data_IF_963701171817
#
_entry.id   IF_963701171817
#
_cell.length_a   1.000
_cell.length_b   1.000
_cell.length_c   1.000
_cell.angle_alpha   90.00
_cell.angle_beta   90.00
_cell.angle_gamma   90.00
#
_symmetry.space_group_name_H-M   'P 1'
#
loop_
_entity.id
_entity.type
_entity.pdbx_description
1 polymer ?
#
# COMPACT_ATOMS: atom_id res chain seq x y z
N UNK A 1 5.62 -10.63 38.25
CA UNK A 1 6.05 -10.22 37.08
C UNK A 1 5.37 -8.83 36.56
N UNK A 2 6.19 -7.50 36.95
CA UNK A 2 5.72 -6.46 35.97
C UNK A 2 5.21 -7.05 34.93
N UNK A 3 4.22 -6.44 34.43
CA UNK A 3 4.64 -6.81 32.88
C UNK A 3 5.35 -6.13 31.38
N UNK A 4 6.46 -6.80 31.09
CA UNK A 4 7.73 -5.85 30.57
C UNK A 4 7.02 -5.83 29.36
N UNK A 5 5.85 -5.57 28.83
CA UNK A 5 4.92 -4.60 27.84
C UNK A 5 4.43 -3.31 27.55
N UNK A 6 3.65 -3.10 28.46
CA UNK A 6 2.99 -2.02 28.03
C UNK A 6 3.85 -0.71 27.38
N UNK A 7 4.54 -0.65 26.88
CA UNK A 7 5.04 0.25 26.12
C UNK A 7 5.80 -0.18 25.20
N UNK A 8 5.38 -1.24 24.19
CA UNK A 8 6.04 -1.94 22.78
C UNK A 8 4.61 -1.39 22.13
N UNK A 9 5.05 -0.53 21.15
CA UNK A 9 4.15 -0.29 19.71
C UNK A 9 4.09 -1.89 19.03
N UNK A 10 2.51 -1.57 18.34
CA UNK A 10 2.52 -2.42 17.63
C UNK A 10 3.21 -2.09 16.21
N UNK A 11 3.89 -3.12 15.38
CA UNK A 11 4.13 -2.55 14.19
C UNK A 11 3.21 -2.74 12.87
N UNK A 12 3.43 -2.02 11.93
CA UNK A 12 2.04 -2.17 10.71
C UNK A 12 2.50 -2.96 9.88
N UNK A 13 2.93 -4.18 10.33
CA UNK A 13 3.24 -4.97 9.36
C UNK A 13 2.30 -5.85 8.92
N UNK A 14 0.67 -6.15 9.39
CA UNK A 14 -0.10 -6.66 8.76
C UNK A 14 -0.34 -6.44 7.47
N UNK A 15 0.10 -5.11 7.15
CA UNK A 15 -0.37 -4.08 5.63
C UNK A 15 0.68 -4.34 5.26
N UNK A 16 1.97 -5.40 5.31
CA UNK A 16 3.08 -5.38 4.06
C UNK A 16 2.72 -6.45 3.58
N UNK A 17 1.85 -7.57 3.84
CA UNK A 17 1.61 -8.87 2.61
C UNK A 17 1.16 -8.35 1.57
N UNK A 18 -0.05 -7.40 1.85
CA UNK A 18 -0.90 -6.48 0.77
C UNK A 18 -0.71 -5.95 0.20
N UNK A 19 0.78 -5.03 0.49
CA UNK A 19 1.30 -4.38 -0.09
C UNK A 19 2.54 -4.45 -1.12
N UNK A 20 3.06 -5.54 -0.80
CA UNK A 20 4.47 -6.62 -1.50
C UNK A 20 2.95 -7.27 -3.03
N UNK A 21 2.01 -8.26 -2.16
CA UNK A 21 1.36 -8.75 -3.33
C UNK A 21 0.91 -7.76 -4.72
N UNK A 22 -0.02 -6.86 -4.29
CA UNK A 22 -0.54 -5.76 -4.87
C UNK A 22 0.58 -4.97 -5.86
N UNK A 23 1.73 -4.56 -4.82
CA UNK A 23 2.79 -4.08 -6.07
C UNK A 23 2.99 -4.92 -6.75
N UNK A 24 3.25 -6.12 -6.58
CA UNK A 24 4.26 -6.98 -7.46
C UNK A 24 3.16 -7.20 -8.41
N UNK A 25 1.72 -7.26 -8.67
CA UNK A 25 1.01 -8.52 -9.20
C UNK A 25 0.74 -6.64 -10.39
N UNK A 26 0.31 -5.67 -10.28
CA UNK A 26 0.54 -4.42 -10.87
C UNK A 26 1.24 -4.39 -11.69
N UNK A 27 2.12 -4.20 -10.70
CA UNK A 27 3.61 -3.80 -11.75
C UNK A 27 4.10 -5.05 -12.67
N UNK A 28 3.56 -6.08 -12.67
CA UNK A 28 3.68 -7.95 -13.66
C UNK A 28 2.88 -7.06 -14.68
N UNK A 29 1.80 -6.85 -14.62
CA UNK A 29 0.18 -6.36 -15.15
C UNK A 29 1.33 -5.00 -15.86
N UNK A 30 1.53 -4.63 -15.81
CA UNK A 30 1.85 -3.32 -16.46
C UNK A 30 3.17 -3.61 -17.46
N UNK A 31 4.01 -4.63 -16.65
CA UNK A 31 5.43 -4.83 -17.63
C UNK A 31 4.77 -6.04 -18.76
N UNK A 32 3.51 -6.61 -18.78
CA UNK A 32 2.61 -7.82 -20.08
C UNK A 32 2.48 -6.48 -20.78
N UNK A 33 1.75 -5.20 -20.96
CA UNK A 33 1.60 -4.40 -21.71
C UNK A 33 2.49 -3.44 -22.61
N UNK A 34 3.91 -3.41 -21.81
CA UNK A 34 4.88 -3.06 -22.39
C UNK A 34 6.11 -4.18 -23.47
N UNK A 35 4.97 -5.75 -23.49
CA UNK A 35 6.17 -6.67 -24.05
C UNK A 35 6.98 -7.36 -23.35
N UNK A 36 7.55 -6.70 -22.05
CA UNK A 36 8.59 -7.04 -21.55
C UNK A 36 7.79 -8.85 -20.40
N UNK A 37 9.29 -9.46 -20.61
CA UNK A 37 9.23 -10.51 -20.15
C UNK A 37 9.66 -10.94 -18.71
N UNK A 38 8.78 -11.47 -17.74
CA UNK A 38 9.18 -11.17 -16.42
C UNK A 38 10.40 -12.41 -16.28
N UNK A 39 11.44 -11.57 -15.15
CA UNK A 39 12.49 -12.81 -14.77
C UNK A 39 11.83 -13.75 -14.11
N UNK A 40 12.44 -14.82 -14.09
CA UNK A 40 11.66 -16.20 -14.23
C UNK A 40 11.31 -16.73 -12.63
N UNK A 41 10.43 -17.04 -12.27
CA UNK A 41 9.76 -17.03 -10.63
C UNK A 41 10.74 -17.60 -10.01
N UNK A 42 11.69 -18.53 -10.76
CA UNK A 42 12.53 -19.51 -9.60
C UNK A 42 13.42 -19.04 -9.18
N UNK A 43 14.21 -18.06 -10.10
CA UNK A 43 15.28 -16.59 -9.26
C UNK A 43 14.48 -15.81 -8.28
N UNK A 44 13.52 -16.02 -8.19
CA UNK A 44 13.22 -14.43 -6.93
C UNK A 44 12.64 -15.50 -5.93
N UNK A 45 12.14 -16.77 -5.88
CA UNK A 45 11.50 -17.44 -5.13
C UNK A 45 11.97 -17.88 -3.53
N UNK A 46 13.12 -17.50 -3.66
CA UNK A 46 14.55 -17.63 -2.52
C UNK A 46 14.28 -16.76 -1.64
N UNK A 47 14.56 -15.47 -2.19
CA UNK A 47 14.21 -14.33 -2.14
C UNK A 47 13.06 -13.81 -1.39
N UNK A 48 12.00 -14.03 -1.97
CA UNK A 48 10.88 -13.80 -1.89
C UNK A 48 10.26 -14.34 -0.42
N UNK A 49 10.73 -15.71 -0.34
CA UNK A 49 10.51 -16.58 0.32
C UNK A 49 11.12 -16.07 1.90
N UNK A 50 12.29 -15.99 1.59
CA UNK A 50 13.01 -15.39 2.74
C UNK A 50 12.20 -13.87 3.21
N UNK A 51 12.54 -12.69 3.01
CA UNK A 51 11.65 -11.84 3.19
C UNK A 51 9.99 -12.04 3.68
N UNK A 52 9.09 -12.95 3.57
CA UNK A 52 7.65 -13.32 3.70
C UNK A 52 7.79 -14.32 4.71
N UNK A 53 9.03 -15.17 4.97
CA UNK A 53 9.61 -15.60 6.60
C UNK A 53 9.70 -14.70 7.66
N UNK A 54 10.16 -13.11 7.14
CA UNK A 54 10.33 -11.88 8.29
C UNK A 54 9.13 -11.33 8.25
N UNK A 55 8.42 -11.27 7.44
CA UNK A 55 7.17 -11.13 7.20
C UNK A 55 6.24 -11.28 8.47
N UNK A 56 5.93 -12.87 8.77
CA UNK A 56 5.70 -13.71 9.26
C UNK A 56 5.73 -13.48 10.63
N UNK A 57 7.23 -13.26 10.88
CA UNK A 57 7.66 -13.39 12.40
C UNK A 57 7.23 -12.03 12.96
N UNK A 58 7.03 -10.76 12.36
CA UNK A 58 6.88 -9.54 12.99
C UNK A 58 5.35 -9.99 12.81
N UNK A 59 3.90 -10.30 11.73
CA UNK A 59 2.76 -10.47 12.02
C UNK A 59 2.42 -11.43 13.23
N UNK A 60 3.46 -12.22 13.73
CA UNK A 60 3.29 -13.38 14.91
C UNK A 60 3.49 -12.46 15.99
N UNK A 61 4.25 -11.68 16.11
CA UNK A 61 5.01 -10.88 17.22
C UNK A 61 4.16 -9.75 17.47
N UNK A 62 3.37 -9.64 16.36
CA UNK A 62 2.24 -8.33 16.68
C UNK A 62 0.49 -8.79 17.17
N UNK A 63 0.44 -10.43 16.83
CA UNK A 63 -0.64 -11.02 17.42
C UNK A 63 -0.05 -11.28 18.76
N UNK A 64 0.88 -11.75 19.49
CA UNK A 64 1.11 -11.97 20.59
C UNK A 64 0.89 -10.63 21.71
N UNK A 65 1.35 -9.15 20.77
CA UNK A 65 0.73 -8.51 21.85
C UNK A 65 -0.49 -7.72 21.91
N UNK A 66 -1.13 -8.21 20.53
CA UNK A 66 -2.75 -7.92 20.96
C UNK A 66 -2.95 -9.26 21.82
N UNK A 67 -2.61 -10.37 21.97
CA UNK A 67 -3.30 -11.00 22.53
C UNK A 67 -3.11 -11.12 24.22
N UNK A 68 -1.88 -10.18 24.54
CA UNK A 68 -1.21 -9.66 25.67
C UNK A 68 -2.40 -8.62 26.49
N UNK A 69 -3.10 -7.90 25.16
CA UNK A 69 -3.59 -6.48 26.00
C UNK A 69 -5.32 -7.31 26.02
N UNK A 70 -5.55 -8.37 26.07
CA UNK A 70 -7.10 -8.44 26.27
C UNK A 70 -7.80 -8.25 27.31
N UNK A 71 -6.82 -8.18 28.47
CA UNK A 71 -7.33 -7.76 29.38
C UNK A 71 -7.36 -5.98 29.88
N UNK A 72 -6.96 -5.28 28.94
CA UNK A 72 -6.93 -3.96 28.77
C UNK A 72 -7.91 -3.01 27.74
N UNK A 73 -8.42 -4.47 27.14
CA UNK A 73 -9.40 -4.11 26.09
C UNK A 73 -10.70 -4.70 26.74
N UNK A 74 -10.82 -5.22 27.92
CA UNK A 74 -12.07 -6.41 28.06
C UNK A 74 -13.20 -6.14 27.74
N UNK A 75 -13.36 -4.67 27.72
CA UNK A 75 -14.92 -3.73 28.40
C UNK A 75 -15.53 -3.64 26.66
N UNK A 76 -14.17 -3.67 25.57
CA UNK A 76 -14.76 -3.72 24.17
C UNK A 76 -14.88 -4.73 23.83
N UNK A 77 -16.46 -5.48 23.45
CA UNK A 77 -16.86 -6.50 23.12
C UNK A 77 -16.26 -7.21 21.66
N UNK A 78 -16.23 -6.49 21.06
CA UNK A 78 -15.49 -6.76 19.66
C UNK A 78 -13.87 -7.08 19.82
N UNK A 79 -13.12 -6.62 20.65
CA UNK A 79 -11.84 -7.21 20.86
C UNK A 79 -11.22 -8.04 20.24
N UNK A 80 -12.02 -9.44 21.07
CA UNK A 80 -11.05 -10.67 21.24
C UNK A 80 -11.62 -11.31 20.24
N UNK A 81 -13.08 -11.12 19.41
CA UNK A 81 -13.35 -11.83 18.36
C UNK A 81 -12.73 -11.25 17.10
N UNK A 82 -12.07 -9.97 17.05
CA UNK A 82 -11.44 -9.43 15.90
C UNK A 82 -10.14 -9.83 16.22
N UNK A 83 -9.62 -10.30 17.35
CA UNK A 83 -7.96 -11.01 16.96
C UNK A 83 -7.95 -12.46 16.80
N UNK A 84 -8.57 -13.36 16.99
CA UNK A 84 -9.46 -14.08 16.84
C UNK A 84 -9.55 -14.63 15.22
N UNK A 85 -10.17 -13.29 14.46
CA UNK A 85 -10.48 -13.43 13.02
C UNK A 85 -9.13 -13.17 12.22
N UNK A 86 -8.23 -12.18 13.17
CA UNK A 86 -6.76 -12.24 12.78
C UNK A 86 -5.68 -13.19 12.47
N UNK A 87 -6.20 -13.81 13.42
CA UNK A 87 -5.37 -15.30 13.81
C UNK A 87 -5.62 -16.10 12.55
N UNK A 88 -7.29 -16.25 12.27
CA UNK A 88 -7.83 -17.44 11.42
C UNK A 88 -7.35 -16.90 9.94
N UNK A 89 -7.31 -15.55 9.91
CA UNK A 89 -6.91 -15.07 8.48
C UNK A 89 -4.84 -14.79 8.46
N UNK A 90 -4.40 -14.87 9.37
CA UNK A 90 -2.80 -15.22 9.05
C UNK A 90 -2.68 -16.20 9.04
N UNK A 91 -3.40 -17.96 9.59
CA UNK A 91 -3.02 -19.05 9.61
C UNK A 91 -3.62 -19.13 7.97
N UNK A 92 -4.71 -18.73 7.41
CA UNK A 92 -5.45 -19.41 5.85
C UNK A 92 -4.07 -18.48 5.40
N UNK A 93 -3.75 -17.49 5.46
CA UNK A 93 -3.01 -16.94 4.40
C UNK A 93 -1.54 -17.85 4.46
N UNK A 94 -0.90 -17.79 5.49
CA UNK A 94 0.30 -18.69 5.57
C UNK A 94 0.07 -19.90 4.58
N UNK A 95 -1.37 -20.82 5.14
CA UNK A 95 -1.18 -21.98 4.45
C UNK A 95 -1.17 -21.94 2.96
N UNK A 96 -2.43 -20.71 2.30
CA UNK A 96 -1.83 -20.40 0.89
C UNK A 96 -0.77 -20.06 0.12
N UNK A 97 0.32 -18.86 0.93
CA UNK A 97 1.17 -18.13 0.54
C UNK A 97 2.56 -19.74 0.30
N UNK A 98 2.28 -20.59 1.17
CA UNK A 98 3.59 -21.78 1.70
C UNK A 98 2.48 -22.69 0.66
N UNK A 99 1.51 -23.10 0.79
CA UNK A 99 1.10 -24.59 0.01
C UNK A 99 1.57 -24.32 -1.88
N UNK A 100 1.21 -22.37 -2.37
CA UNK A 100 2.14 -22.07 -3.67
C UNK A 100 2.80 -21.57 -3.79
N UNK A 101 3.67 -20.95 -3.74
CA UNK A 101 4.59 -19.85 -3.74
C UNK A 101 4.49 -19.60 -5.10
N UNK A 102 4.93 -19.71 -5.66
CA UNK A 102 5.48 -19.20 -7.02
C UNK A 102 3.66 -18.78 -7.65
N UNK A 103 2.48 -19.21 -7.02
CA UNK A 103 1.08 -19.22 -7.85
C UNK A 103 0.52 -17.54 -6.98
N UNK A 104 0.97 -17.96 -5.94
CA UNK A 104 0.58 -16.58 -4.49
C UNK A 104 1.11 -15.54 -4.45
N UNK A 105 2.29 -15.69 -4.28
CA UNK A 105 3.64 -14.72 -3.57
C UNK A 105 4.00 -13.87 -4.86
N UNK A 106 4.31 -14.56 -5.65
CA UNK A 106 4.97 -14.41 -7.40
C UNK A 106 3.85 -14.39 -8.38
N UNK A 107 2.52 -13.46 -8.19
CA UNK A 107 1.50 -13.84 -9.19
C UNK A 107 1.67 -13.61 -10.71
N UNK A 108 1.42 -14.18 -12.07
CA UNK A 108 2.14 -13.33 -12.90
C UNK A 108 0.58 -12.94 -13.62
N UNK A 109 -0.92 -13.14 -13.00
CA UNK A 109 -1.93 -13.03 -13.63
C UNK A 109 -3.08 -12.97 -12.25
N UNK A 110 -4.05 -12.22 -12.31
CA UNK A 110 -4.97 -12.47 -11.78
C UNK A 110 -5.40 -13.46 -11.27
N UNK A 111 -5.32 -14.68 -10.50
CA UNK A 111 -6.19 -15.64 -10.83
C UNK A 111 -7.34 -16.25 -9.52
N UNK A 112 -8.02 -16.40 -9.31
CA UNK A 112 -8.81 -16.45 -7.95
C UNK A 112 -8.06 -16.61 -6.86
N UNK A 113 -7.57 -17.84 -6.51
CA UNK A 113 -6.91 -18.15 -5.17
C UNK A 113 -5.69 -16.77 -4.96
N UNK A 114 -5.22 -15.80 -6.23
CA UNK A 114 -4.33 -14.56 -5.67
C UNK A 114 -5.66 -13.85 -5.76
N UNK A 115 -7.08 -13.36 -6.05
CA UNK A 115 -7.91 -12.42 -5.72
C UNK A 115 -8.56 -12.88 -4.31
N UNK A 116 -8.46 -14.39 -3.83
CA UNK A 116 -9.01 -14.55 -2.54
C UNK A 116 -7.64 -14.04 -1.29
N UNK A 117 -6.18 -14.35 -2.28
CA UNK A 117 -4.96 -14.02 -0.93
C UNK A 117 -5.73 -12.16 -0.55
N UNK A 118 -5.26 -11.76 -1.70
CA UNK A 118 -5.69 -9.90 -1.94
C UNK A 118 -6.69 -9.49 -0.90
N UNK A 119 -7.84 -10.80 -0.55
CA UNK A 119 -8.83 -10.11 0.27
C UNK A 119 -8.31 -10.52 1.44
N UNK A 120 -8.29 -11.54 1.48
CA UNK A 120 -7.66 -12.05 3.20
C UNK A 120 -6.33 -10.77 3.58
N UNK A 121 -5.42 -10.62 2.89
CA UNK A 121 -4.11 -9.39 3.43
C UNK A 121 -5.08 -8.09 3.49
N UNK A 122 -5.78 -8.07 3.21
CA UNK A 122 -7.29 -6.70 3.01
C UNK A 122 -7.56 -6.60 4.29
N UNK A 123 -8.43 -7.54 4.79
CA UNK A 123 -8.86 -7.53 5.42
C UNK A 123 -8.12 -7.62 7.02
N UNK A 124 -6.73 -8.37 7.06
CA UNK A 124 -5.90 -8.56 8.04
C UNK A 124 -4.88 -7.49 8.07
N UNK A 125 -5.03 -6.44 6.71
CA UNK A 125 -4.42 -5.10 7.29
C UNK A 125 -5.44 -3.91 7.66
N UNK A 126 -6.78 -4.24 7.23
CA UNK A 126 -7.38 -3.45 8.13
C UNK A 126 -7.83 -3.60 9.68
N UNK A 127 -7.87 -4.73 9.92
CA UNK A 127 -7.80 -5.71 11.21
C UNK A 127 -5.97 -4.80 12.37
N UNK A 128 -5.24 -5.13 11.51
CA UNK A 128 -3.94 -4.44 12.09
C UNK A 128 -4.06 -2.91 12.66
N UNK A 129 -4.26 -2.37 11.09
CA UNK A 129 -4.42 -0.90 11.51
C UNK A 129 -5.83 -0.36 12.62
N UNK A 130 -6.82 -1.36 12.81
CA UNK A 130 -7.63 -1.18 13.57
C UNK A 130 -7.38 -0.88 15.10
N UNK A 131 -6.72 -1.92 15.48
CA UNK A 131 -5.50 -2.61 16.88
C UNK A 131 -4.36 -1.40 17.12
N UNK A 132 -3.76 -1.06 15.49
CA UNK A 132 -3.19 0.33 16.04
C UNK A 132 -3.28 1.79 16.12
N UNK A 133 -5.12 1.96 15.35
CA UNK A 133 -5.71 3.40 16.57
C UNK A 133 -6.26 3.20 17.51
N UNK A 134 -6.50 1.50 18.11
CA UNK A 134 -7.15 1.87 19.41
C UNK A 134 -5.92 1.54 20.75
N UNK A 135 -4.68 1.06 20.13
CA UNK A 135 -3.62 1.54 20.79
C UNK A 135 -3.17 3.09 21.11
N UNK A 136 -3.17 4.06 19.76
CA UNK A 136 -2.83 5.07 19.49
C UNK A 136 -4.11 6.16 19.11
N UNK A 137 -5.32 6.22 20.35
CA UNK A 137 -6.23 6.66 20.27
C UNK A 137 -5.60 8.46 19.72
N UNK A 138 -6.71 8.92 18.27
CA UNK A 138 -6.73 10.55 18.04
C UNK A 138 -6.45 10.99 18.63
N UNK A 139 -5.43 11.79 18.95
CA UNK A 139 -4.91 13.41 19.03
C UNK A 139 -6.09 14.36 19.04
N UNK A 140 -6.01 15.45 19.07
CA UNK A 140 -7.40 16.31 19.19
C UNK A 140 -6.78 16.77 17.95
N UNK A 141 -5.64 16.33 16.99
CA UNK A 141 -5.05 16.74 15.74
C UNK A 141 -6.21 15.96 14.63
N UNK A 142 -6.46 15.94 13.28
CA UNK A 142 -6.63 15.18 12.45
C UNK A 142 -5.37 14.96 11.66
N UNK A 143 -5.45 13.73 12.04
CA UNK A 143 -4.05 13.14 11.04
C UNK A 143 -4.18 12.33 9.84
N UNK A 144 -3.31 11.92 9.09
CA UNK A 144 -3.71 11.34 7.90
C UNK A 144 -4.10 9.79 8.25
N UNK A 145 -5.41 9.14 6.97
CA UNK A 145 -5.82 8.28 7.42
C UNK A 145 -5.17 7.11 7.00
N UNK A 146 -5.03 5.44 7.71
CA UNK A 146 -4.04 4.70 7.26
C UNK A 146 -5.17 3.80 6.51
N UNK A 147 -6.69 3.80 6.84
CA UNK A 147 -7.53 2.83 5.85
C UNK A 147 -7.61 3.37 4.20
N UNK A 148 -7.84 4.96 4.26
CA UNK A 148 -7.77 4.98 3.01
C UNK A 148 -6.40 4.49 1.82
N UNK A 149 -4.93 4.43 2.09
CA UNK A 149 -4.48 4.08 1.40
C UNK A 149 -4.43 2.60 1.13
N UNK A 150 -4.92 1.96 2.18
CA UNK A 150 -4.95 0.46 2.30
C UNK A 150 -6.19 -0.41 1.44
N UNK A 151 -7.25 1.03 1.29
CA UNK A 151 -8.76 0.41 0.50
C UNK A 151 -8.27 0.77 -1.05
N UNK A 152 -6.79 1.83 -1.30
CA UNK A 152 -6.65 2.09 -2.42
C UNK A 152 -5.32 0.96 -3.19
N UNK A 153 -4.82 0.25 -1.98
CA UNK A 153 -3.87 -0.86 -2.36
C UNK A 153 -4.69 -1.97 -2.64
N UNK A 154 -5.55 -1.99 -2.03
CA UNK A 154 -6.58 -3.21 -2.08
C UNK A 154 -7.80 -3.04 -3.26
N UNK A 155 -8.54 -2.13 -3.52
CA UNK A 155 -8.85 -2.15 -4.85
C UNK A 155 -7.83 -2.28 -6.33
N UNK A 156 -6.62 -1.65 -6.36
CA UNK A 156 -5.73 -1.64 -7.23
C UNK A 156 -5.52 -2.72 -7.81
N UNK A 157 -4.96 -3.45 -6.39
CA UNK A 157 -4.94 -4.91 -6.87
C UNK A 157 -5.86 -5.94 -7.37
N UNK A 158 -6.95 -5.69 -7.34
CA UNK A 158 -8.06 -6.29 -7.78
C UNK A 158 -8.57 -5.59 -9.85
N UNK A 159 -8.89 -4.49 -9.71
CA UNK A 159 -8.62 -3.41 -10.42
C UNK A 159 -7.81 -3.83 -11.62
N UNK A 160 -6.71 -3.46 -11.03
CA UNK A 160 -5.72 -2.89 -12.05
C UNK A 160 -5.46 -3.93 -12.89
N UNK A 161 -5.00 -5.03 -12.43
CA UNK A 161 -4.52 -6.17 -13.29
C UNK A 161 -5.60 -6.70 -14.23
N UNK A 162 -7.35 -6.27 -14.09
CA UNK A 162 -8.78 -6.58 -14.82
C UNK A 162 -8.19 -5.63 -15.77
N UNK A 163 -8.05 -4.56 -15.42
CA UNK A 163 -8.03 -3.34 -16.61
C UNK A 163 -7.30 -3.42 -17.45
N UNK A 164 -5.81 -3.84 -17.27
CA UNK A 164 -4.47 -4.26 -18.19
C UNK A 164 -4.65 -5.77 -19.16
N UNK A 165 -5.36 -6.42 -18.14
CA UNK A 165 -5.41 -7.67 -18.93
C UNK A 165 -6.35 -7.89 -20.11
N UNK A 166 -7.55 -7.35 -19.69
CA UNK A 166 -8.58 -7.11 -20.45
C UNK A 166 -8.66 -5.87 -21.33
N UNK A 167 -7.50 -5.30 -21.65
CA UNK A 167 -7.29 -4.32 -22.69
C UNK A 167 -8.09 -4.56 -23.61
N UNK A 168 -7.66 -5.50 -24.66
CA UNK A 168 -7.85 -5.76 -25.68
C UNK A 168 -10.18 -5.53 -25.73
N UNK A 169 -10.33 -6.29 -24.67
CA UNK A 169 -11.75 -6.32 -24.43
C UNK A 169 -12.92 -5.64 -23.70
N UNK A 170 -11.79 -4.59 -23.79
CA UNK A 170 -12.43 -3.42 -22.25
C UNK A 170 -14.50 -3.48 -22.50
N UNK A 171 -14.75 -4.01 -21.58
CA UNK A 171 -16.41 -4.04 -21.44
C UNK A 171 -16.86 -2.39 -20.89
N UNK A 172 -17.44 -2.04 -21.35
CA UNK A 172 -18.13 -0.44 -20.95
C UNK A 172 -18.25 0.37 -19.76
N UNK A 173 -18.62 -1.50 -19.10
CA UNK A 173 -18.62 -0.99 -17.24
C UNK A 173 -17.92 -0.95 -17.21
N UNK A 174 -16.70 -1.73 -17.26
CA UNK A 174 -15.36 -1.83 -16.54
C UNK A 174 -14.63 0.05 -16.43
N UNK A 175 -14.56 0.38 -18.15
CA UNK A 175 -14.13 1.83 -17.96
C UNK A 175 -15.28 2.65 -16.88
N UNK A 176 -16.30 2.61 -17.12
CA UNK A 176 -17.15 3.28 -16.12
C UNK A 176 -16.90 3.11 -14.76
N UNK A 177 -16.57 1.83 -14.07
CA UNK A 177 -16.15 1.62 -12.80
C UNK A 177 -14.93 2.96 -12.87
N UNK A 178 -13.66 2.20 -13.15
CA UNK A 178 -12.88 2.96 -13.64
C UNK A 178 -12.69 4.81 -12.97
N UNK A 179 -13.66 4.93 -13.91
CA UNK A 179 -13.69 6.18 -13.67
C UNK A 179 -14.72 7.45 -12.34
N UNK A 180 -15.07 5.99 -12.12
CA UNK A 180 -16.34 6.26 -10.57
C UNK A 180 -14.91 5.96 -9.87
N UNK A 181 -13.79 5.44 -9.68
CA UNK A 181 -12.98 4.58 -8.63
C UNK A 181 -12.12 5.76 -8.87
N UNK A 182 -11.50 6.22 -10.10
CA UNK A 182 -10.62 7.80 -10.53
C UNK A 182 -10.94 8.83 -9.76
N UNK A 183 -12.24 9.56 -9.77
CA UNK A 183 -13.25 10.63 -9.24
C UNK A 183 -13.33 10.31 -7.60
N UNK A 184 -13.69 8.85 -7.50
CA UNK A 184 -13.31 8.73 -5.99
C UNK A 184 -12.06 9.02 -5.04
N UNK A 185 -11.30 8.43 -5.88
CA UNK A 185 -9.76 8.51 -5.41
C UNK A 185 -9.51 9.57 -5.02
N UNK A 186 -9.67 10.73 -6.18
CA UNK A 186 -9.02 12.12 -6.34
C UNK A 186 -9.90 13.05 -5.45
N UNK A 187 -10.95 12.98 -5.14
CA UNK A 187 -11.73 13.65 -3.91
C UNK A 187 -11.59 13.56 -2.36
N UNK A 188 -11.33 12.09 -2.00
CA UNK A 188 -10.77 11.37 -0.99
C UNK A 188 -9.16 11.77 -0.62
N UNK A 189 -8.45 11.69 -1.50
CA UNK A 189 -6.95 12.25 -1.27
C UNK A 189 -7.00 13.69 -1.24
N UNK A 190 -7.61 14.44 -1.72
CA UNK A 190 -7.86 15.76 -1.45
C UNK A 190 -8.58 15.97 -0.11
N UNK A 191 -9.65 15.49 0.40
CA UNK A 191 -10.02 15.31 1.65
C UNK A 191 -9.02 15.00 3.14
N UNK A 192 -8.06 13.94 2.30
CA UNK A 192 -7.02 13.80 3.33
C UNK A 192 -5.45 14.43 3.39
N UNK A 193 -5.55 15.51 2.52
CA UNK A 193 -4.75 16.36 2.24
C UNK A 193 -4.34 17.51 3.60
N UNK A 194 -5.39 17.70 4.64
CA UNK A 194 -5.40 18.64 5.54
C UNK A 194 -4.46 17.81 6.81
N UNK A 195 -4.60 15.97 6.57
CA UNK A 195 -4.62 15.34 8.07
C UNK A 195 -2.73 14.74 7.58
N UNK A 196 -2.36 15.16 6.26
CA UNK A 196 -1.18 14.71 5.96
C UNK A 196 -0.15 16.29 6.27
N UNK A 197 -0.53 17.88 5.99
CA UNK A 197 0.20 18.58 6.35
C UNK A 197 -0.32 19.20 7.51
N UNK A 198 -0.88 17.79 8.90
CA UNK A 198 -1.09 18.07 10.42
C UNK A 198 0.11 18.25 10.65
N UNK A 199 0.27 19.46 11.95
CA UNK A 199 1.84 19.50 12.31
C UNK A 199 2.04 18.23 13.47
N UNK A 200 2.96 17.53 13.41
CA UNK A 200 2.99 15.89 14.27
C UNK A 200 4.84 16.43 14.51
N UNK A 201 4.95 15.68 15.33
CA UNK A 201 6.40 15.61 16.10
C UNK A 201 7.36 15.14 14.37
N UNK A 202 6.84 14.30 13.73
CA UNK A 202 7.56 13.73 12.95
C UNK A 202 7.59 14.99 11.27
N UNK A 203 6.55 15.86 11.57
CA UNK A 203 6.74 16.75 10.79
C UNK A 203 7.81 17.87 10.85
N UNK A 204 8.94 17.52 11.31
CA UNK A 204 10.36 17.61 11.63
C UNK A 204 11.32 16.88 10.67
N UNK A 205 10.68 16.03 10.36
CA UNK A 205 11.69 15.13 10.01
C UNK A 205 12.28 15.26 8.38
N UNK A 206 13.46 14.89 7.81
CA UNK A 206 13.33 15.51 6.30
C UNK A 206 12.99 14.26 5.58
N UNK A 207 12.76 12.99 6.24
CA UNK A 207 12.27 11.92 5.50
C UNK A 207 10.80 11.78 5.72
N UNK A 208 10.02 12.41 6.52
CA UNK A 208 8.56 12.99 5.98
C UNK A 208 8.23 13.82 5.15
N UNK A 209 9.06 14.66 5.17
CA UNK A 209 8.43 15.89 3.85
C UNK A 209 9.10 15.02 2.38
N UNK A 210 10.20 14.51 2.42
CA UNK A 210 10.47 13.84 1.03
C UNK A 210 9.25 12.52 0.80
N UNK A 211 8.61 11.76 1.82
CA UNK A 211 7.24 10.95 1.68
C UNK A 211 6.43 11.79 1.17
N UNK A 212 6.35 13.43 1.80
CA UNK A 212 4.66 13.88 1.60
C UNK A 212 4.82 14.49 -0.15
N UNK A 213 6.63 14.45 -0.37
CA UNK A 213 6.87 15.24 -2.12
C UNK A 213 6.30 13.90 -2.90
N UNK A 214 6.72 12.28 -2.46
CA UNK A 214 6.68 11.10 -3.41
C UNK A 214 5.05 11.09 -3.40
N UNK A 215 4.46 11.22 -2.52
CA UNK A 215 2.63 10.82 -2.28
C UNK A 215 1.91 11.80 -3.07
N UNK A 216 2.30 13.23 -3.12
CA UNK A 216 1.31 14.39 -3.87
C UNK A 216 1.86 14.18 -5.27
N UNK A 217 3.24 13.95 -5.82
CA UNK A 217 3.67 13.47 -7.20
C UNK A 217 2.64 12.37 -7.12
N UNK A 218 2.62 10.96 -6.52
CA UNK A 218 1.75 10.13 -7.05
C UNK A 218 0.15 10.42 -7.25
N UNK A 219 0.00 11.09 -6.07
CA UNK A 219 -2.04 11.35 -6.43
C UNK A 219 -1.75 11.77 -7.99
N UNK A 220 -1.39 12.85 -8.75
CA UNK A 220 -0.98 13.80 -9.83
C UNK A 220 -1.11 13.00 -10.80
N UNK A 221 0.39 11.67 -11.04
CA UNK A 221 0.20 10.86 -11.45
C UNK A 221 -0.55 9.72 -11.90
N UNK A 222 -1.55 9.29 -10.62
CA UNK A 222 -2.85 8.51 -10.23
C UNK A 222 -3.79 9.54 -11.32
N UNK A 223 -4.04 9.97 -10.55
CA UNK A 223 -4.94 11.34 -11.11
C UNK A 223 -4.62 11.35 -12.72
N UNK A 224 -3.85 12.18 -13.63
CA UNK A 224 -3.46 12.47 -14.49
C UNK A 224 -3.59 11.43 -15.62
N UNK A 225 -2.31 10.32 -15.50
CA UNK A 225 -1.98 9.29 -16.22
C UNK A 225 -3.29 8.38 -16.04
N UNK A 226 -4.35 8.25 -15.52
CA UNK A 226 -5.10 7.58 -15.23
C UNK A 226 -6.16 8.15 -16.38
N UNK A 227 -6.51 9.80 -16.25
CA UNK A 227 -7.49 9.98 -17.14
C UNK A 227 -6.97 9.72 -18.62
N UNK A 228 -6.07 9.99 -18.99
CA UNK A 228 -4.99 9.87 -20.34
C UNK A 228 -4.96 8.78 -20.46
N UNK A 229 -5.24 7.45 -19.77
CA UNK A 229 -4.76 5.95 -19.96
C UNK A 229 -6.42 5.54 -20.52
N UNK A 230 -7.08 6.02 -20.06
CA UNK A 230 -8.69 5.88 -20.36
C UNK A 230 -8.90 6.48 -21.72
N UNK A 231 -8.51 8.21 -22.54
CA UNK A 231 -8.96 8.61 -23.05
C UNK A 231 -7.93 7.93 -24.39
N UNK A 232 -6.56 7.65 -24.11
CA UNK A 232 -5.55 7.13 -25.03
C UNK A 232 -5.96 5.94 -25.75
N UNK A 233 -6.47 5.26 -24.43
CA UNK A 233 -7.23 4.07 -25.30
C UNK A 233 -8.17 3.88 -26.20
N UNK A 234 -8.82 4.63 -26.00
CA UNK A 234 -10.16 4.91 -27.38
C UNK A 234 -9.77 5.38 -28.64
N UNK A 235 -8.95 6.44 -28.43
CA UNK A 235 -7.88 6.87 -29.75
C UNK A 235 -6.93 6.25 -30.10
N UNK A 236 -6.80 4.55 -29.52
CA UNK A 236 -5.86 3.57 -30.41
C UNK A 236 -4.18 3.98 -30.24
N UNK A 237 -3.88 4.89 -29.30
CA UNK A 237 -2.56 5.55 -29.47
C UNK A 237 -1.37 4.44 -28.47
N UNK A 238 -0.52 4.47 -29.08
CA UNK A 238 0.65 3.89 -28.30
C UNK A 238 1.26 4.11 -26.86
N UNK A 239 0.91 6.00 -27.12
CA UNK A 239 1.22 6.13 -26.15
C UNK A 239 0.38 5.96 -24.49
N UNK A 240 -0.56 5.21 -24.96
CA UNK A 240 -1.62 4.25 -23.99
C UNK A 240 -0.41 3.65 -23.06
N UNK A 241 0.28 2.95 -22.87
CA UNK A 241 0.85 2.15 -22.33
C UNK A 241 1.73 2.66 -21.43
N UNK A 242 2.29 4.20 -21.80
CA UNK A 242 2.97 5.08 -21.04
C UNK A 242 2.35 5.27 -19.85
N UNK A 243 1.07 5.58 -20.40
CA UNK A 243 0.21 6.75 -18.84
C UNK A 243 -0.58 5.77 -18.15
N UNK A 244 -0.63 4.06 -19.12
CA UNK A 244 -1.07 3.20 -17.89
C UNK A 244 0.24 2.69 -16.67
N UNK A 245 1.49 3.15 -16.76
CA UNK A 245 2.29 2.39 -16.48
C UNK A 245 2.63 3.69 -15.07
N UNK A 246 2.41 4.89 -15.91
CA UNK A 246 2.57 6.20 -14.94
C UNK A 246 1.55 5.94 -13.97
N UNK A 247 -0.04 5.75 -14.48
CA UNK A 247 -1.18 5.42 -13.80
C UNK A 247 -0.63 4.10 -12.69
N UNK A 248 -0.07 3.02 -13.12
CA UNK A 248 -0.12 1.86 -11.60
C UNK A 248 1.02 2.27 -10.87
N UNK A 249 2.12 2.65 -11.18
CA UNK A 249 3.49 3.17 -10.18
C UNK A 249 2.56 4.61 -9.39
N UNK A 250 2.36 5.38 -9.76
CA UNK A 250 1.59 6.53 -8.79
C UNK A 250 0.38 5.75 -8.12
N UNK A 251 -0.83 5.00 -8.83
CA UNK A 251 -1.04 4.12 -7.35
C UNK A 251 -0.83 3.34 -6.22
N UNK A 252 0.25 2.63 -6.80
CA UNK A 252 0.96 1.89 -5.50
C UNK A 252 1.86 2.73 -4.72
N UNK A 253 2.58 3.95 -5.57
CA UNK A 253 3.59 4.75 -4.53
C UNK A 253 2.26 5.71 -3.65
N UNK A 254 1.45 6.09 -4.25
CA UNK A 254 0.08 6.45 -3.11
C UNK A 254 0.35 5.67 -2.24
N UNK A 255 -0.62 4.59 -2.26
CA UNK A 255 -0.56 3.81 -0.95
C UNK A 255 0.59 3.52 -0.33
N UNK A 256 1.41 3.32 -0.62
CA UNK A 256 2.65 2.90 0.20
C UNK A 256 3.10 3.96 1.02
N UNK A 257 3.17 5.34 0.01
CA UNK A 257 3.71 6.51 1.16
C UNK A 257 2.71 6.88 2.36
N UNK A 258 1.46 6.71 2.05
CA UNK A 258 0.20 7.32 2.73
C UNK A 258 0.17 6.59 4.22
N UNK A 259 0.91 5.00 3.52
CA UNK A 259 0.39 4.21 4.85
C UNK A 259 2.17 4.64 6.07
N UNK A 260 2.79 4.83 5.57
CA UNK A 260 4.35 5.32 5.94
C UNK A 260 4.36 6.45 6.98
N UNK A 261 3.26 7.65 5.78
CA UNK A 261 3.19 8.81 6.21
C UNK A 261 2.46 8.90 7.61
N UNK A 262 1.18 7.97 7.70
CA UNK A 262 0.11 7.62 8.47
C UNK A 262 0.65 6.70 9.64
N UNK A 263 1.87 6.12 9.30
CA UNK A 263 2.45 5.41 10.50
C UNK A 263 3.24 6.40 11.62
N UNK A 264 4.23 7.21 10.66
CA UNK A 264 5.22 8.11 11.47
C UNK A 264 4.69 9.08 12.01
N UNK A 265 3.17 9.42 11.23
CA UNK A 265 2.38 10.41 12.58
C UNK A 265 1.87 10.20 13.92
N UNK A 266 1.80 8.42 14.32
CA UNK A 266 1.16 7.76 14.95
C UNK A 266 2.21 7.60 15.88
N UNK A 267 3.18 7.64 15.67
CA UNK A 267 4.11 6.61 16.18
C UNK A 267 5.24 7.61 16.57
N UNK A 268 4.76 8.93 16.27
CA UNK A 268 5.94 10.27 16.47
C UNK A 268 7.37 10.03 16.52
N UNK A 269 7.19 8.75 15.44
CA UNK A 269 8.60 8.77 14.67
C UNK A 269 9.42 10.25 14.83
N UNK A 270 10.44 10.53 15.92
CA UNK A 270 11.18 11.45 15.81
C UNK A 270 12.58 11.33 15.64
N UNK A 271 12.73 10.97 14.32
CA UNK A 271 14.11 11.18 13.26
C UNK A 271 14.98 12.49 14.02
N UNK A 272 15.58 11.80 15.27
CA UNK A 272 16.79 12.95 15.73
C UNK A 272 17.45 13.11 14.81
N UNK A 273 18.14 12.62 13.99
CA UNK A 273 18.97 12.99 12.70
C UNK A 273 18.47 13.16 11.61
N UNK A 274 18.09 14.86 11.20
CA UNK A 274 17.54 15.14 9.82
C UNK A 274 16.30 16.11 10.56
N UNK A 275 16.50 17.13 11.63
CA UNK A 275 15.68 17.98 12.16
C UNK A 275 15.42 18.89 10.66
N UNK A 276 14.54 19.01 10.02
CA UNK A 276 14.18 20.12 8.95
C UNK A 276 14.66 21.51 9.84
N UNK A 277 15.64 21.92 9.64
CA UNK A 277 16.10 23.26 10.25
C UNK A 277 16.02 24.58 8.98
N UNK A 278 14.67 24.41 9.20
CA UNK A 278 14.58 25.62 7.69
C UNK A 278 13.78 24.94 6.11
N UNK A 279 12.69 25.76 5.68
CA UNK A 279 12.59 25.51 4.16
C UNK A 279 12.21 23.66 4.17
N UNK A 280 10.94 23.42 4.85
CA UNK A 280 10.85 22.14 4.36
C UNK A 280 10.03 21.81 3.24
N UNK A 281 9.97 23.04 2.48
CA UNK A 281 9.60 22.90 0.59
C UNK A 281 10.24 22.04 -0.02
N UNK A 282 11.44 22.45 0.14
CA UNK A 282 12.57 22.16 -0.63
C UNK A 282 12.72 19.89 -0.22
N UNK A 283 12.45 20.12 0.82
CA UNK A 283 12.50 18.09 0.71
C UNK A 283 10.74 17.69 0.50
N UNK A 284 10.45 18.54 0.10
CA UNK A 284 9.14 17.88 -0.40
C UNK A 284 9.46 18.36 -2.27
N UNK A 285 9.96 18.97 -2.30
CA UNK A 285 10.51 19.47 -4.27
C UNK A 285 11.36 17.98 -3.97
N UNK A 286 12.09 17.77 -2.91
CA UNK A 286 12.93 16.40 -3.68
C UNK A 286 12.26 15.14 -3.76
N UNK A 287 11.34 15.26 -2.87
CA UNK A 287 10.43 14.05 -3.02
C UNK A 287 10.11 13.48 -4.15
N UNK A 288 9.19 15.07 -4.20
CA UNK A 288 8.97 14.66 -5.87
C UNK A 288 9.54 14.64 -7.16
N UNK A 289 10.94 15.10 -6.97
CA UNK A 289 11.41 14.84 -8.09
C UNK A 289 12.57 13.27 -8.06
N UNK A 290 12.37 12.58 -6.88
CA UNK A 290 13.01 11.28 -6.44
C UNK A 290 11.99 10.42 -7.19
N UNK A 291 10.34 10.94 -7.04
CA UNK A 291 9.26 9.79 -7.55
C UNK A 291 9.45 10.03 -9.19
N UNK A 292 10.04 11.39 -9.85
CA UNK A 292 9.91 11.49 -10.87
C UNK A 292 10.83 10.22 -12.05
N UNK A 293 12.21 10.83 -10.94
CA UNK A 293 13.30 10.05 -11.14
C UNK A 293 13.35 8.47 -11.52
N UNK A 294 12.68 7.69 -10.33
CA UNK A 294 12.30 6.20 -10.62
C UNK A 294 11.80 6.12 -11.56
N UNK A 295 10.04 6.65 -12.02
CA UNK A 295 9.43 6.41 -12.75
C UNK A 295 10.59 6.27 -14.75
N UNK A 296 11.50 7.57 -14.67
CA UNK A 296 12.09 7.87 -15.86
C UNK A 296 13.19 6.14 -16.04
N UNK A 297 13.76 6.15 -14.58
CA UNK A 297 15.27 4.98 -14.26
C UNK A 297 14.01 3.54 -14.85
N UNK A 298 13.03 3.19 -14.04
CA UNK A 298 12.34 2.07 -14.13
C UNK A 298 11.83 2.32 -16.12
N UNK A 299 11.65 2.59 -16.89
CA UNK A 299 10.83 2.74 -17.81
C UNK A 299 12.29 2.52 -18.87
N UNK A 300 13.29 2.99 -18.61
CA UNK A 300 14.65 3.11 -19.42
C UNK A 300 15.33 1.62 -19.19
N UNK A 301 15.28 1.14 -17.90
CA UNK A 301 15.41 -0.51 -17.15
C UNK A 301 14.79 -1.69 -18.53
N UNK A 302 13.73 -0.79 -18.47
CA UNK A 302 12.96 -1.92 -18.80
C UNK A 302 12.49 -2.35 -20.38
N UNK A 303 12.95 -1.13 -20.95
CA UNK A 303 13.69 -1.51 -22.52
C UNK A 303 14.98 -2.39 -22.82
#
# INVERSE_FOLDING_TARGET
MEQWLPRRPLILAPVIPLVWTVSWLCIVSARFLMGIRYPQPSQLQDSVLLVSALVLLVNIYNLILIYQRTDKYRNLPTYGPRAMLLAIILIVSIVLAWGQPQVVLIPNRLTRWVAVFIALNFIQALLGEFFTLLERPKTRRKLASLYFPTVVLGIAGIYIPLYLTLYNSWSTSLLIIGFILLTCFAFMSWQNLKGIFSKALATNSVIYEMFIGIHLVSVVLAVICGCCSIILYHQGSLTFIISSYCFVAGLIAYGITGLIIGAMQRYENDYRYGHVNGHPQRYILLGGMLMLSLLVVNYYFTK
#
